data_IF_404364978656
#
_entry.id   IF_404364978656
#
_cell.length_a   1.000
_cell.length_b   1.000
_cell.length_c   1.000
_cell.angle_alpha   90.00
_cell.angle_beta   90.00
_cell.angle_gamma   90.00
#
_symmetry.space_group_name_H-M   'P 1'
#
loop_
_entity.id
_entity.type
_entity.pdbx_description
1 polymer ?
#
# COMPACT_ATOMS: atom_id res chain seq x y z
N UNK A 1 -14.48 0.66 11.44
CA UNK A 1 -14.98 1.06 9.93
C UNK A 1 -14.18 2.04 9.52
N UNK A 2 -13.31 3.22 9.47
CA UNK A 2 -12.70 3.65 8.22
C UNK A 2 -11.69 2.93 7.92
N UNK A 3 -11.28 1.67 8.43
CA UNK A 3 -10.13 0.43 7.64
C UNK A 3 -11.01 0.06 6.56
N UNK A 4 -12.62 -0.03 6.77
CA UNK A 4 -13.68 -1.35 6.02
C UNK A 4 -13.90 -0.32 4.66
N UNK A 5 -13.49 1.17 4.34
CA UNK A 5 -13.89 1.72 3.21
C UNK A 5 -12.53 1.94 2.32
N UNK A 6 -11.40 1.50 2.94
CA UNK A 6 -10.27 1.66 2.37
C UNK A 6 -10.29 3.35 1.89
N UNK A 7 -10.59 3.97 1.97
CA UNK A 7 -10.53 5.52 1.54
C UNK A 7 -9.22 6.37 1.67
N UNK A 8 -8.45 6.03 2.87
CA UNK A 8 -7.20 6.72 2.97
C UNK A 8 -6.42 5.67 2.89
N UNK A 9 -5.12 5.24 1.98
CA UNK A 9 -4.22 4.51 1.45
C UNK A 9 -3.36 4.99 0.97
N UNK A 10 -2.22 4.82 1.29
CA UNK A 10 -0.71 5.70 0.60
C UNK A 10 -0.37 4.03 -0.53
N UNK A 11 -0.26 5.14 -1.45
CA UNK A 11 -0.32 4.46 -2.64
C UNK A 11 1.01 4.46 -3.12
N UNK A 12 1.93 3.34 -3.95
CA UNK A 12 3.33 3.95 -4.41
C UNK A 12 3.31 4.84 -5.85
N UNK A 13 2.95 6.19 -6.34
CA UNK A 13 3.06 6.73 -7.80
C UNK A 13 4.29 6.59 -8.38
N UNK A 14 4.01 5.87 -9.49
CA UNK A 14 5.08 6.26 -10.52
C UNK A 14 4.86 6.17 -11.76
N UNK A 15 5.78 6.68 -12.85
CA UNK A 15 5.26 7.45 -13.73
C UNK A 15 4.96 6.50 -14.93
N UNK A 16 3.70 6.87 -15.49
CA UNK A 16 3.16 5.88 -17.09
C UNK A 16 4.75 5.46 -17.90
N UNK A 17 4.93 6.38 -18.45
CA UNK A 17 6.22 6.03 -18.88
C UNK A 17 7.29 5.57 -18.58
N UNK A 18 7.56 6.08 -17.45
CA UNK A 18 8.53 4.80 -16.47
C UNK A 18 8.26 3.20 -16.65
N UNK A 19 7.00 2.95 -16.28
CA UNK A 19 6.53 1.93 -16.26
C UNK A 19 6.51 1.20 -17.86
N UNK A 20 6.02 1.76 -18.46
CA UNK A 20 6.02 1.30 -20.10
C UNK A 20 7.09 1.40 -20.69
N UNK A 21 8.35 2.02 -20.26
CA UNK A 21 9.80 2.19 -21.30
C UNK A 21 10.64 1.57 -20.32
N UNK A 22 10.36 1.52 -19.42
CA UNK A 22 11.48 0.69 -18.17
C UNK A 22 11.09 0.01 -17.18
N UNK A 23 10.61 -0.61 -17.73
CA UNK A 23 9.51 -1.84 -17.29
C UNK A 23 9.74 -2.78 -15.84
N UNK A 24 11.59 -3.36 -16.40
CA UNK A 24 12.15 -4.34 -15.91
C UNK A 24 13.04 -3.67 -14.13
N UNK A 25 13.12 -2.11 -14.56
CA UNK A 25 13.31 -0.89 -13.41
C UNK A 25 12.24 -0.85 -12.68
N UNK A 26 11.06 -0.82 -13.00
CA UNK A 26 9.87 -0.28 -12.73
C UNK A 26 9.69 -1.50 -11.47
N UNK A 27 9.29 -2.85 -12.18
CA UNK A 27 9.25 -3.99 -11.39
C UNK A 27 10.22 -4.44 -10.06
N UNK A 28 11.71 -4.25 -10.57
CA UNK A 28 12.50 -3.72 -9.45
C UNK A 28 12.42 -2.96 -8.49
N UNK A 29 12.21 -2.02 -8.56
CA UNK A 29 11.64 -0.94 -7.89
C UNK A 29 10.32 -1.37 -6.74
N UNK A 30 9.32 -1.86 -7.53
CA UNK A 30 8.20 -2.18 -6.78
C UNK A 30 9.18 -3.53 -5.96
N UNK A 31 9.81 -4.30 -6.31
CA UNK A 31 10.07 -5.46 -5.31
C UNK A 31 11.10 -5.21 -4.18
N UNK A 32 12.16 -3.81 -4.76
CA UNK A 32 12.94 -3.65 -3.65
C UNK A 32 11.99 -3.11 -2.41
N UNK A 33 10.71 -2.30 -2.59
CA UNK A 33 9.68 -1.38 -1.54
C UNK A 33 9.44 -2.23 -0.42
N UNK A 34 8.67 -3.87 -1.27
CA UNK A 34 8.34 -5.15 -0.37
C UNK A 34 9.32 -5.78 0.47
N UNK A 35 10.62 -5.87 -0.50
CA UNK A 35 11.32 -6.14 0.15
C UNK A 35 12.19 -5.86 1.70
N UNK A 36 11.55 -4.16 1.40
CA UNK A 36 12.42 -3.37 2.69
C UNK A 36 11.31 -3.42 3.50
N UNK A 37 9.95 -3.65 3.08
CA UNK A 37 9.06 -3.40 3.97
C UNK A 37 9.04 -5.11 4.71
N UNK A 38 9.78 -5.88 3.61
CA UNK A 38 9.83 -7.59 4.58
C UNK A 38 11.25 -7.36 5.62
N UNK A 39 12.33 -6.45 5.57
CA UNK A 39 12.84 -6.25 6.52
C UNK A 39 12.34 -5.39 7.21
N UNK A 40 11.90 -4.44 7.68
CA UNK A 40 11.09 -3.29 8.43
C UNK A 40 10.42 -4.44 9.42
N UNK A 41 9.57 -5.38 8.64
CA UNK A 41 9.01 -6.65 9.56
C UNK A 41 9.88 -7.56 10.56
N UNK A 42 10.77 -7.58 10.39
CA UNK A 42 12.02 -8.45 10.42
C UNK A 42 12.78 -7.94 11.79
N UNK A 43 12.75 -6.70 11.15
CA UNK A 43 13.91 -5.56 11.98
C UNK A 43 13.40 -4.27 12.99
N UNK A 44 11.76 -4.22 13.64
CA UNK A 44 11.20 -3.12 13.92
C UNK A 44 12.06 -2.46 14.42
N UNK A 45 12.68 -2.38 15.53
CA UNK A 45 13.43 -1.77 16.39
C UNK A 45 14.68 -0.99 15.52
N UNK A 46 15.56 -1.54 15.04
CA UNK A 46 16.06 -0.82 14.21
C UNK A 46 16.41 -0.37 13.05
N UNK A 47 14.99 -0.45 12.56
CA UNK A 47 14.22 0.38 11.24
C UNK A 47 13.53 1.38 11.48
N UNK A 48 12.93 1.05 12.65
CA UNK A 48 12.17 2.74 13.17
C UNK A 48 13.38 3.24 13.68
N UNK A 49 14.02 3.38 14.09
CA UNK A 49 15.25 4.01 14.64
C UNK A 49 16.15 4.83 13.47
N UNK A 50 16.09 4.07 12.34
CA UNK A 50 16.66 4.38 10.88
C UNK A 50 16.09 5.23 10.46
N UNK A 51 14.80 5.14 10.75
CA UNK A 51 13.74 6.30 9.32
C UNK A 51 13.52 7.36 11.06
N UNK A 52 13.41 7.01 12.17
CA UNK A 52 13.26 7.95 12.61
C UNK A 52 14.43 9.58 12.87
N UNK A 53 15.56 8.83 13.28
CA UNK A 53 16.63 9.66 12.44
C UNK A 53 16.91 10.52 11.16
N UNK A 54 16.23 9.75 10.24
CA UNK A 54 16.27 10.23 8.82
C UNK A 54 15.00 11.27 8.47
N UNK A 55 13.99 11.09 9.23
CA UNK A 55 13.11 12.03 9.55
C UNK A 55 13.73 13.06 10.60
N UNK A 56 14.40 13.20 11.05
CA UNK A 56 14.47 13.86 12.62
C UNK A 56 13.46 14.07 13.58
N UNK A 57 12.54 12.68 13.74
CA UNK A 57 11.23 12.36 14.75
C UNK A 57 11.86 11.62 16.14
N UNK A 58 11.15 11.87 17.24
CA UNK A 58 11.46 10.82 18.03
C UNK A 58 10.89 9.53 17.46
N UNK A 59 11.22 8.60 18.26
CA UNK A 59 11.32 7.44 17.49
C UNK A 59 9.52 6.77 18.22
N UNK A 60 9.20 7.15 19.02
CA UNK A 60 8.13 6.98 19.61
C UNK A 60 7.06 7.78 18.91
N UNK A 61 7.30 8.57 18.11
CA UNK A 61 6.12 9.49 17.21
C UNK A 61 6.06 8.71 16.04
N UNK A 62 7.49 8.01 15.61
CA UNK A 62 7.64 7.01 14.25
C UNK A 62 6.71 5.55 14.55
N UNK A 63 6.96 4.76 15.88
CA UNK A 63 6.24 4.17 16.67
C UNK A 63 4.77 3.91 16.65
N UNK A 64 3.90 5.07 17.08
CA UNK A 64 2.48 5.55 17.02
C UNK A 64 2.13 5.45 15.73
N UNK A 65 2.58 5.86 14.43
CA UNK A 65 1.73 6.22 13.60
C UNK A 65 2.15 4.42 12.65
N UNK A 66 3.28 3.77 12.37
CA UNK A 66 3.19 3.02 12.01
C UNK A 66 3.80 1.30 12.59
N UNK A 67 4.17 1.43 14.18
CA UNK A 67 3.69 0.44 15.06
C UNK A 67 5.36 -0.02 15.56
N UNK A 68 4.76 -0.93 16.09
CA UNK A 68 6.55 -1.67 16.56
C UNK A 68 5.99 -3.37 16.83
N UNK A 69 5.20 -3.88 15.71
CA UNK A 69 5.20 -5.55 15.70
C UNK A 69 5.14 -5.29 14.10
N UNK A 70 5.86 -4.69 13.77
CA UNK A 70 6.34 -5.01 12.37
C UNK A 70 4.60 -5.38 11.07
N UNK A 71 3.74 -4.81 11.47
CA UNK A 71 2.40 -4.91 10.89
C UNK A 71 1.37 -3.95 11.16
N UNK A 72 0.78 -3.92 12.71
CA UNK A 72 -0.16 -2.86 12.66
C UNK A 72 -0.50 -2.43 14.71
N UNK A 73 -0.59 -1.10 14.51
CA UNK A 73 -0.93 -0.92 15.75
C UNK A 73 -2.35 -0.06 16.15
N UNK A 74 -2.82 -0.75 17.03
CA UNK A 74 -3.91 0.08 17.29
C UNK A 74 -3.86 1.21 17.07
N UNK A 75 -4.90 1.97 16.38
CA UNK A 75 -4.93 3.52 16.50
C UNK A 75 -4.08 3.96 15.28
N UNK A 76 -3.04 3.47 14.68
CA UNK A 76 -2.05 3.47 13.60
C UNK A 76 -2.17 3.18 12.34
N UNK A 77 -1.70 2.94 11.29
CA UNK A 77 -1.37 2.62 9.98
C UNK A 77 -1.73 0.99 9.86
N UNK A 78 -2.11 0.83 9.44
CA UNK A 78 -2.64 -0.84 8.84
C UNK A 78 -1.56 -1.00 7.40
N UNK A 79 -0.33 -2.31 7.52
CA UNK A 79 0.90 -2.33 6.90
C UNK A 79 0.36 -3.28 6.17
N UNK A 80 0.11 -2.94 4.97
CA UNK A 80 -0.34 -4.05 3.67
C UNK A 80 1.24 -4.68 3.58
N UNK A 81 1.14 -6.20 3.33
CA UNK A 81 1.88 -7.12 2.89
C UNK A 81 1.26 -7.20 1.10
N UNK A 82 2.81 -7.93 0.74
CA UNK A 82 2.90 -7.85 -0.83
C UNK A 82 1.27 -8.48 -1.11
N UNK A 83 1.16 -9.53 -0.56
CA UNK A 83 0.05 -10.27 -0.92
C UNK A 83 -1.70 -10.24 -0.22
N UNK A 84 -1.65 -9.21 0.47
CA UNK A 84 -2.74 -8.19 0.73
C UNK A 84 -3.22 -6.94 -0.03
N UNK A 85 -1.67 -6.66 -0.34
CA UNK A 85 -2.04 -5.56 -1.37
C UNK A 85 -2.60 -5.87 -2.87
N UNK A 86 -1.93 -7.27 -3.03
CA UNK A 86 -2.43 -7.98 -4.95
C UNK A 86 -3.47 -8.34 -4.90
N UNK A 87 -4.69 -8.84 -3.66
CA UNK A 87 -5.60 -8.93 -3.49
C UNK A 87 -6.50 -7.93 -3.66
N UNK A 88 -6.18 -6.61 -3.22
CA UNK A 88 -6.85 -5.30 -2.90
C UNK A 88 -7.01 -4.78 -4.47
N UNK A 89 -6.06 -4.92 -5.15
CA UNK A 89 -5.71 -4.68 -6.93
C UNK A 89 -6.17 -6.05 -7.51
N UNK A 90 -7.11 -6.69 -7.28
CA UNK A 90 -7.34 -7.83 -8.02
C UNK A 90 -6.67 -8.58 -8.75
N UNK A 91 -5.16 -9.04 -8.42
CA UNK A 91 -4.39 -9.67 -9.31
C UNK A 91 -3.78 -10.50 -8.45
N UNK A 92 -4.09 -10.91 -7.12
CA UNK A 92 -3.58 -12.29 -6.90
C UNK A 92 -5.42 -12.81 -5.96
N UNK A 93 -5.72 -14.26 -6.36
CA UNK A 93 -6.66 -14.83 -5.49
C UNK A 93 -6.86 -14.60 -4.33
N UNK A 94 -8.30 -14.48 -3.58
CA UNK A 94 -8.30 -14.84 -2.32
C UNK A 94 -8.91 -12.81 -1.16
N UNK A 95 -8.97 -13.24 0.15
CA UNK A 95 -9.66 -11.87 0.70
C UNK A 95 -8.45 -11.20 0.79
N UNK A 96 -8.92 -9.93 0.68
CA UNK A 96 -7.84 -8.77 1.44
C UNK A 96 -8.29 -8.43 2.94
N UNK A 97 -7.45 -7.41 3.35
CA UNK A 97 -7.86 -7.72 4.81
C UNK A 97 -9.24 -6.56 5.23
N UNK A 98 -9.87 -6.39 6.16
CA UNK A 98 -10.98 -5.91 6.58
C UNK A 98 -12.27 -6.09 6.16
N UNK A 99 -11.97 -7.43 5.24
CA UNK A 99 -13.45 -7.72 4.71
C UNK A 99 -13.84 -6.44 3.73
N UNK A 100 -12.67 -6.40 2.82
CA UNK A 100 -12.70 -5.49 1.62
C UNK A 100 -13.06 -6.81 0.13
N UNK A 101 -13.55 -6.78 -0.60
CA UNK A 101 -13.77 -7.63 -1.91
C UNK A 101 -12.44 -7.98 -2.53
N UNK A 102 -12.00 -8.68 -2.82
CA UNK A 102 -10.98 -9.02 -4.00
C UNK A 102 -10.98 -8.09 -4.91
N UNK A 103 -10.30 -7.32 -5.74
CA UNK A 103 -10.30 -5.96 -6.42
C UNK A 103 -10.71 -4.78 -6.10
N UNK A 104 -11.16 -4.30 -4.56
CA UNK A 104 -11.48 -3.47 -4.33
C UNK A 104 -11.34 -2.13 -4.34
N UNK A 105 -9.59 -1.70 -5.18
CA UNK A 105 -8.73 -0.73 -5.13
C UNK A 105 -9.90 0.67 -6.02
N UNK A 106 -10.54 0.22 -7.41
CA UNK A 106 -11.09 0.85 -8.03
C UNK A 106 -12.60 1.78 -7.11
N UNK A 107 -13.39 0.59 -6.22
CA UNK A 107 -13.70 1.17 -5.35
C UNK A 107 -13.87 2.29 -4.38
N UNK A 108 -12.32 1.96 -4.04
CA UNK A 108 -11.66 3.00 -2.79
C UNK A 108 -11.44 4.28 -3.54
N UNK A 109 -10.88 4.16 -5.17
CA UNK A 109 -10.93 5.40 -5.45
C UNK A 109 -12.28 6.06 -5.98
N UNK A 110 -13.09 5.14 -6.44
CA UNK A 110 -14.58 5.79 -6.83
C UNK A 110 -15.23 6.88 -5.35
N UNK A 111 -14.98 5.99 -3.95
CA UNK A 111 -15.53 6.63 -2.87
C UNK A 111 -14.77 7.66 -2.75
N UNK A 112 -13.18 7.88 -2.65
CA UNK A 112 -12.33 8.97 -2.93
C UNK A 112 -12.85 10.50 -3.83
N UNK A 113 -13.31 9.72 -4.73
CA UNK A 113 -14.04 10.81 -5.83
C UNK A 113 -15.20 11.64 -5.10
N UNK A 114 -16.24 10.66 -5.42
CA UNK A 114 -17.23 11.12 -4.48
C UNK A 114 -17.26 12.45 -3.11
N UNK A 115 -16.39 11.85 -2.08
CA UNK A 115 -15.81 12.71 -0.98
C UNK A 115 -15.55 13.93 -1.63
N UNK A 116 -14.34 13.77 -2.53
CA UNK A 116 -13.94 15.47 -2.90
C UNK A 116 -15.17 16.26 -3.47
N UNK A 117 -15.62 15.42 -4.72
CA UNK A 117 -16.59 16.36 -5.37
C UNK A 117 -17.70 16.65 -3.65
N UNK A 118 -17.80 16.28 -2.95
CA UNK A 118 -19.14 16.64 -1.83
C UNK A 118 -18.24 17.69 -1.09
N UNK A 119 -17.07 17.92 -0.59
CA UNK A 119 -16.43 18.88 -0.18
C UNK A 119 -16.20 19.90 -1.27
N UNK A 120 -16.54 19.72 -2.45
CA UNK A 120 -15.74 21.34 -3.67
C UNK A 120 -14.45 21.19 -3.84
N UNK A 121 -14.17 19.97 -3.63
CA UNK A 121 -12.41 20.11 -3.53
C UNK A 121 -12.60 19.59 -5.84
N UNK A 122 -13.28 18.83 -6.21
CA UNK A 122 -13.55 18.04 -7.41
C UNK A 122 -14.67 18.95 -8.20
N UNK A 123 -14.73 18.89 -9.37
CA UNK A 123 -16.20 19.30 -9.77
C UNK A 123 -16.59 18.15 -11.04
N UNK A 124 -15.97 16.90 -10.93
CA UNK A 124 -16.36 15.89 -11.85
C UNK A 124 -15.10 14.70 -11.28
N UNK A 125 -16.14 13.70 -11.46
CA UNK A 125 -15.30 11.85 -11.29
C UNK A 125 -14.51 11.89 -12.32
N UNK A 126 -13.61 11.28 -11.92
CA UNK A 126 -12.49 10.88 -12.72
C UNK A 126 -12.82 8.87 -12.97
N UNK A 127 -12.70 8.65 -13.98
CA UNK A 127 -12.30 6.99 -14.08
C UNK A 127 -11.60 6.35 -13.02
N UNK A 128 -11.87 5.27 -12.28
CA UNK A 128 -10.99 5.06 -10.85
C UNK A 128 -10.40 4.23 -11.50
N UNK A 129 -10.30 3.35 -13.21
CA UNK A 129 -9.22 2.80 -13.39
C UNK A 129 -8.25 3.22 -14.09
N UNK A 130 -8.61 4.69 -14.40
CA UNK A 130 -7.69 5.36 -14.74
C UNK A 130 -6.46 6.18 -13.95
N UNK A 131 -6.92 5.76 -12.61
CA UNK A 131 -6.13 6.21 -11.50
C UNK A 131 -5.38 4.91 -10.61
N UNK A 132 -5.35 3.97 -11.32
CA UNK A 132 -4.15 2.64 -11.11
C UNK A 132 -3.51 1.89 -12.20
N UNK A 133 -2.59 1.26 -11.94
CA UNK A 133 -1.91 0.31 -12.51
C UNK A 133 -1.76 -0.46 -11.32
N UNK A 134 -2.45 -1.88 -11.91
CA UNK A 134 -2.10 -3.04 -10.85
C UNK A 134 -0.56 -4.28 -11.31
N UNK A 135 -0.36 -3.78 -13.23
CA UNK A 135 0.48 -4.39 -13.79
C UNK A 135 1.41 -4.97 -13.28
N UNK A 136 2.41 -4.03 -12.42
CA UNK A 136 3.73 -4.37 -12.28
C UNK A 136 3.37 -5.34 -10.61
N UNK A 137 2.03 -5.36 -9.52
CA UNK A 137 2.06 -6.32 -8.96
C UNK A 137 1.57 -7.73 -9.62
N UNK A 138 0.83 -7.55 -10.79
CA UNK A 138 0.41 -8.43 -11.43
C UNK A 138 1.63 -9.95 -12.03
N UNK A 139 2.62 -8.45 -12.28
CA UNK A 139 3.56 -9.05 -13.23
C UNK A 139 4.54 -9.99 -12.10
N UNK A 140 4.34 -9.70 -10.58
CA UNK A 140 5.07 -9.78 -9.52
C UNK A 140 4.40 -10.96 -9.24
N UNK A 141 3.29 -11.26 -8.81
CA UNK A 141 2.59 -12.67 -8.71
C UNK A 141 2.72 -13.27 -9.58
N UNK A 142 2.65 -13.42 -11.12
CA UNK A 142 3.20 -14.21 -11.76
C UNK A 142 4.40 -14.94 -12.32
N UNK A 143 5.62 -14.26 -11.66
CA UNK A 143 6.89 -14.60 -11.04
C UNK A 143 7.28 -15.40 -9.57
N UNK A 144 6.00 -15.61 -8.99
CA UNK A 144 5.49 -16.59 -8.06
C UNK A 144 6.46 -15.33 -6.59
N UNK A 145 6.69 -14.19 -6.55
CA UNK A 145 6.61 -13.38 -5.72
C UNK A 145 5.09 -13.65 -4.42
N UNK A 146 5.54 -13.61 -3.44
CA UNK A 146 4.59 -13.89 -2.44
C UNK A 146 5.12 -12.89 -0.88
N UNK A 147 4.52 -12.42 -0.28
CA UNK A 147 4.88 -11.78 1.46
C UNK A 147 3.66 -11.64 1.87
N UNK A 148 3.71 -12.21 2.81
CA UNK A 148 2.53 -12.25 4.21
C UNK A 148 3.14 -12.21 5.82
N UNK A 149 2.37 -11.57 6.66
CA UNK A 149 2.57 -10.97 7.90
C UNK A 149 1.91 -11.17 8.75
N UNK A 150 2.12 -11.49 9.96
CA UNK A 150 1.68 -11.65 11.28
C UNK A 150 2.41 -10.52 11.95
N UNK A 151 1.71 -9.97 12.84
CA UNK A 151 2.19 -9.04 13.96
C UNK A 151 3.40 -9.91 14.63
N UNK A 152 4.58 -9.44 15.02
CA UNK A 152 5.59 -10.00 15.84
C UNK A 152 5.82 -10.14 17.35
#
# INVERSE_FOLDING_TARGET
>A
DMLKTGIFMDSMFMNKTFIAERRPAALAVLKAEWEARGYWHDHVEETNQLMADYLQWPVTDLASVIGTNGKSLDGGIYMFDFDEAARTCGVLEGEPPFGLPNGSMAGSIALTNDWWIKLGLMTNKIDPAAGMDCSLLGDLVASGYRQSFTAN
#
